data_IF_543596826599
#
_entry.id   IF_543596826599
#
_cell.length_a   1.000
_cell.length_b   1.000
_cell.length_c   1.000
_cell.angle_alpha   90.00
_cell.angle_beta   90.00
_cell.angle_gamma   90.00
#
_symmetry.space_group_name_H-M   'P 1'
#
loop_
_entity.id
_entity.type
_entity.pdbx_description
1 polymer ?
#
# COMPACT_ATOMS: atom_id res chain seq x y z
N UNK A 1 9.54 32.74 12.78
CA UNK A 1 9.76 31.24 13.12
C UNK A 1 9.04 30.24 12.75
N UNK A 2 9.24 29.55 11.20
CA UNK A 2 8.96 28.57 10.57
C UNK A 2 9.47 27.12 11.63
N UNK A 3 8.44 26.55 12.47
CA UNK A 3 8.62 24.82 12.78
C UNK A 3 8.85 24.50 11.97
N UNK A 4 10.01 23.41 11.76
CA UNK A 4 10.20 22.36 10.79
C UNK A 4 9.65 21.11 11.07
N UNK A 5 8.98 20.56 10.62
CA UNK A 5 8.07 19.08 11.23
C UNK A 5 9.23 18.22 10.78
N UNK A 6 9.54 16.74 11.45
CA UNK A 6 10.39 16.20 11.01
C UNK A 6 9.91 14.55 10.86
N UNK A 7 9.40 14.20 10.43
CA UNK A 7 8.97 13.04 10.38
C UNK A 7 9.90 11.46 9.97
N UNK A 8 10.42 10.74 11.38
CA UNK A 8 11.20 9.56 11.15
C UNK A 8 10.39 8.20 10.82
N UNK A 9 10.90 7.81 10.22
CA UNK A 9 9.69 6.37 9.72
C UNK A 9 10.82 5.60 9.55
N UNK A 10 10.51 4.47 10.31
CA UNK A 10 11.50 3.43 10.58
C UNK A 10 11.05 2.30 9.63
N UNK A 11 9.96 1.97 9.40
CA UNK A 11 9.16 1.08 8.51
C UNK A 11 8.31 1.69 7.23
N UNK A 12 8.67 1.50 6.32
CA UNK A 12 7.77 2.00 5.12
C UNK A 12 6.20 1.35 5.14
N UNK A 13 6.21 0.26 5.36
CA UNK A 13 4.83 -0.52 5.57
C UNK A 13 4.30 -1.07 6.70
N UNK A 14 3.48 -1.56 7.96
CA UNK A 14 3.28 -2.81 8.71
C UNK A 14 4.16 -4.12 8.33
N UNK A 15 4.24 -4.78 9.14
CA UNK A 15 5.31 -6.14 8.90
C UNK A 15 4.40 -6.79 8.39
N UNK A 16 2.90 -6.93 8.52
CA UNK A 16 1.99 -8.02 8.07
C UNK A 16 1.55 -7.15 6.84
N UNK A 17 1.91 -6.50 6.36
CA UNK A 17 1.81 -6.06 4.52
C UNK A 17 2.94 -6.75 3.65
N UNK A 18 3.68 -7.79 4.00
CA UNK A 18 4.45 -8.68 3.48
C UNK A 18 5.72 -7.85 2.67
N UNK A 19 5.23 -6.66 2.57
CA UNK A 19 6.81 -5.53 1.93
C UNK A 19 7.97 -6.30 1.98
N UNK A 20 8.66 -6.59 1.03
CA UNK A 20 9.91 -7.16 1.59
C UNK A 20 11.09 -5.97 0.89
N UNK A 21 11.53 -5.69 1.82
CA UNK A 21 12.76 -4.87 1.95
C UNK A 21 14.03 -5.11 1.87
N UNK A 22 14.73 -5.88 1.25
CA UNK A 22 16.28 -5.98 1.19
C UNK A 22 17.36 -4.83 1.89
N UNK A 23 17.03 -4.42 3.30
CA UNK A 23 17.78 -3.56 4.28
C UNK A 23 19.17 -3.38 3.29
N UNK A 24 20.01 -4.26 3.05
CA UNK A 24 21.67 -4.09 2.60
C UNK A 24 21.55 -3.96 1.16
N UNK A 25 21.22 -4.37 0.14
CA UNK A 25 20.92 -3.31 -1.03
C UNK A 25 19.79 -2.35 -1.12
N UNK A 26 19.25 -2.18 -0.17
CA UNK A 26 18.84 -0.30 -0.09
C UNK A 26 19.70 0.18 0.05
N UNK A 27 20.34 0.22 1.42
CA UNK A 27 21.57 1.03 1.80
C UNK A 27 22.53 1.42 1.08
N UNK A 28 22.81 0.04 0.16
CA UNK A 28 23.84 0.64 -1.04
C UNK A 28 23.43 1.03 -2.20
N UNK A 29 22.18 1.41 -2.87
CA UNK A 29 21.94 1.58 -3.58
C UNK A 29 21.28 3.61 -3.06
N UNK A 30 21.69 4.31 -1.97
CA UNK A 30 21.75 5.44 -2.07
C UNK A 30 22.58 6.23 -3.22
N UNK A 31 21.94 7.08 -3.49
CA UNK A 31 22.81 8.53 -4.06
C UNK A 31 22.94 9.83 -3.44
N UNK A 32 23.92 10.44 -3.77
CA UNK A 32 24.12 11.86 -2.87
C UNK A 32 22.96 12.91 -3.86
N UNK A 33 22.62 13.59 -2.84
CA UNK A 33 21.44 15.00 -3.25
C UNK A 33 22.64 15.62 -2.84
N UNK A 34 22.33 16.68 -3.75
CA UNK A 34 23.06 17.69 -3.47
C UNK A 34 21.88 18.86 -2.64
N UNK A 35 22.10 19.26 -1.43
CA UNK A 35 22.00 20.24 -0.79
C UNK A 35 22.24 21.71 -0.77
N UNK A 36 22.25 23.04 -0.68
CA UNK A 36 22.35 24.18 -1.22
C UNK A 36 23.59 24.54 -0.21
N UNK A 37 23.92 23.85 1.01
CA UNK A 37 24.59 24.24 1.61
C UNK A 37 25.38 22.19 2.51
N UNK A 38 24.83 21.24 1.72
CA UNK A 38 25.38 20.21 1.86
C UNK A 38 25.27 19.08 1.20
N UNK A 39 25.94 17.95 0.96
CA UNK A 39 25.75 16.84 0.28
C UNK A 39 24.82 15.37 1.34
N UNK A 40 23.71 15.12 1.06
CA UNK A 40 22.91 13.96 1.49
C UNK A 40 22.94 12.86 0.89
N UNK A 41 22.97 11.39 1.65
CA UNK A 41 22.49 10.07 0.89
C UNK A 41 20.90 10.16 0.74
N UNK A 42 20.01 10.39 -0.64
CA UNK A 42 19.38 9.72 -0.47
C UNK A 42 18.93 8.75 -1.65
N UNK A 43 17.61 8.37 -1.87
CA UNK A 43 17.07 6.72 -2.30
C UNK A 43 17.75 7.28 -4.22
N UNK A 44 17.83 5.86 -4.89
CA UNK A 44 17.92 6.38 -6.23
C UNK A 44 16.20 6.67 -6.54
N UNK A 45 16.01 7.33 -7.97
CA UNK A 45 14.74 7.52 -8.14
C UNK A 45 13.79 6.16 -8.39
N UNK A 46 14.58 4.82 -9.26
CA UNK A 46 13.21 3.89 -8.93
C UNK A 46 13.38 3.69 -7.77
N UNK A 47 14.09 3.44 -6.72
CA UNK A 47 13.78 3.48 -5.55
C UNK A 47 12.69 4.12 -4.65
N UNK A 48 13.00 5.08 -5.07
CA UNK A 48 11.45 6.47 -4.26
C UNK A 48 10.61 6.40 -5.27
N UNK A 49 10.72 5.94 -6.23
CA UNK A 49 8.74 5.79 -7.08
C UNK A 49 8.48 4.67 -6.30
N UNK A 50 9.23 3.72 -6.24
CA UNK A 50 8.26 2.25 -5.71
C UNK A 50 7.99 2.52 -4.29
N UNK A 51 8.56 3.52 -3.28
CA UNK A 51 8.51 3.48 -2.04
C UNK A 51 7.31 5.11 -1.79
N UNK A 52 7.13 6.10 -3.18
CA UNK A 52 5.79 7.02 -2.83
C UNK A 52 4.64 6.06 -3.14
N UNK A 53 4.69 4.73 -4.16
CA UNK A 53 3.62 3.87 -4.79
C UNK A 53 2.77 2.92 -3.40
N UNK A 54 4.33 2.64 -3.04
CA UNK A 54 3.83 1.64 -1.68
C UNK A 54 3.18 2.71 -0.82
N UNK A 55 3.43 4.09 -0.49
CA UNK A 55 3.46 5.14 0.60
C UNK A 55 1.74 5.91 0.21
N UNK A 56 1.71 5.96 -0.84
CA UNK A 56 0.21 6.24 -1.32
C UNK A 56 -0.62 5.32 -1.05
N UNK A 57 -0.55 4.23 -1.51
CA UNK A 57 -1.34 2.68 -1.48
C UNK A 57 -1.61 2.32 0.13
N UNK A 58 -0.46 2.58 1.38
CA UNK A 58 -0.63 2.52 2.36
C UNK A 58 -1.85 3.12 2.72
N UNK A 59 -2.14 4.68 2.57
CA UNK A 59 -3.10 5.63 2.71
C UNK A 59 -4.33 5.53 1.85
N UNK A 60 -4.03 4.26 1.50
CA UNK A 60 -5.48 4.23 0.00
C UNK A 60 -5.60 5.78 -0.88
N UNK A 61 -4.64 6.52 -1.30
CA UNK A 61 -4.52 7.59 -1.95
C UNK A 61 -5.28 8.45 -1.70
N UNK A 62 -5.60 8.42 0.04
CA UNK A 62 -6.36 9.79 0.14
C UNK A 62 -6.45 11.01 -0.01
N UNK A 63 -5.32 11.63 -0.36
CA UNK A 63 -4.41 13.21 -0.30
C UNK A 63 -3.80 12.84 -1.66
N UNK A 64 -4.50 13.95 -2.18
CA UNK A 64 -3.93 14.19 -3.92
C UNK A 64 -2.29 14.56 -4.27
N UNK A 65 -1.60 14.96 -3.38
CA UNK A 65 -0.37 15.70 -2.87
C UNK A 65 0.57 13.89 -3.15
N UNK A 66 -0.32 12.61 -2.95
CA UNK A 66 0.53 11.52 -2.95
C UNK A 66 0.79 11.05 -4.37
N UNK A 67 -0.76 11.25 -5.53
CA UNK A 67 -0.27 11.12 -6.79
C UNK A 67 0.63 12.32 -7.25
N UNK A 68 0.43 13.11 -6.73
CA UNK A 68 1.81 14.60 -7.29
C UNK A 68 3.01 14.22 -7.12
N UNK A 69 3.26 13.91 -6.16
CA UNK A 69 4.74 13.56 -5.77
C UNK A 69 4.95 12.23 -6.73
N UNK A 70 4.58 11.49 -7.28
CA UNK A 70 4.92 10.11 -8.42
C UNK A 70 4.78 10.84 -9.58
N UNK A 71 3.97 11.74 -9.82
CA UNK A 71 3.96 12.71 -11.06
C UNK A 71 4.96 13.20 -11.27
N UNK A 72 5.05 14.04 -10.44
CA UNK A 72 6.45 15.17 -10.49
C UNK A 72 7.94 14.43 -10.63
N UNK A 73 7.86 13.16 -9.64
CA UNK A 73 9.36 12.02 -9.91
C UNK A 73 9.16 11.67 -11.50
N UNK A 74 8.45 11.13 -11.42
CA UNK A 74 8.51 10.75 -12.59
C UNK A 74 8.67 11.80 -14.52
N UNK A 75 8.07 12.97 -14.09
CA UNK A 75 8.71 14.20 -14.96
C UNK A 75 9.77 14.49 -14.73
N UNK A 76 10.25 14.83 -13.59
CA UNK A 76 11.96 15.57 -13.53
C UNK A 76 13.20 13.98 -13.86
N UNK A 77 12.24 13.09 -14.14
CA UNK A 77 13.73 12.26 -14.03
C UNK A 77 13.02 11.42 -15.19
N UNK A 78 13.11 11.57 -16.57
CA UNK A 78 12.79 11.00 -17.71
C UNK A 78 13.90 9.28 -18.18
N UNK A 79 14.66 9.94 -17.78
CA UNK A 79 15.99 8.76 -17.97
C UNK A 79 15.72 7.71 -16.60
N UNK A 80 14.64 7.57 -16.22
CA UNK A 80 14.01 6.25 -15.04
C UNK A 80 14.21 4.79 -15.69
N UNK A 81 15.36 3.96 -15.48
CA UNK A 81 15.23 2.23 -15.36
C UNK A 81 13.64 1.98 -15.40
N UNK A 82 12.52 1.34 -16.23
CA UNK A 82 11.52 0.92 -15.70
C UNK A 82 11.56 -0.17 -15.82
N UNK A 83 12.28 -1.13 -16.19
CA UNK A 83 12.99 -2.45 -16.16
C UNK A 83 13.28 -2.80 -14.54
N UNK A 84 14.03 -2.04 -14.22
CA UNK A 84 14.52 -2.27 -12.71
C UNK A 84 13.26 -1.72 -12.11
N UNK A 85 12.57 -0.21 -11.97
CA UNK A 85 11.05 -0.61 -11.18
C UNK A 85 10.67 -1.36 -11.24
N UNK A 86 10.45 -2.25 -12.38
CA UNK A 86 9.38 -3.51 -12.24
C UNK A 86 9.79 -4.69 -11.60
N UNK A 87 10.96 -5.01 -11.73
CA UNK A 87 12.28 -5.72 -11.25
C UNK A 87 11.85 -5.70 -9.68
N UNK A 88 12.63 -4.61 -9.13
CA UNK A 88 12.21 -4.37 -8.10
C UNK A 88 11.53 -4.45 -6.90
N UNK A 89 10.07 -3.62 -7.95
CA UNK A 89 8.54 -3.86 -7.34
C UNK A 89 8.14 -5.55 -7.52
N UNK A 90 8.77 -6.03 -7.95
CA UNK A 90 8.06 -7.71 -8.21
C UNK A 90 9.08 -8.29 -6.79
N UNK A 91 10.94 -8.05 -6.65
CA UNK A 91 11.58 -8.79 -5.78
C UNK A 91 10.79 -8.06 -4.61
N UNK A 92 10.15 -7.35 -4.04
CA UNK A 92 10.11 -6.55 -3.00
C UNK A 92 8.11 -6.64 -3.03
N UNK A 93 7.58 -8.03 -3.25
CA UNK A 93 6.10 -7.63 -3.52
C UNK A 93 5.13 -7.07 -3.83
N UNK A 94 5.01 -5.89 -4.57
CA UNK A 94 4.65 -4.11 -4.48
C UNK A 94 3.94 -3.75 -6.09
N UNK A 95 4.28 -5.00 -7.23
CA UNK A 95 4.62 -4.60 -8.25
C UNK A 95 2.77 -3.96 -8.53
N UNK A 96 2.03 -5.06 -8.15
CA UNK A 96 0.46 -3.82 -8.23
C UNK A 96 0.58 -3.12 -7.54
N UNK A 97 0.83 -2.39 -6.84
CA UNK A 97 0.76 -1.01 -5.89
C UNK A 97 1.85 0.29 -6.65
N UNK A 98 2.77 -0.40 -7.41
CA UNK A 98 3.39 0.85 -8.40
C UNK A 98 2.79 1.03 -9.82
N UNK A 99 2.21 -0.04 -9.97
CA UNK A 99 1.17 -0.09 -10.86
C UNK A 99 0.04 0.85 -11.14
N UNK A 100 -1.10 0.60 -9.75
CA UNK A 100 -2.03 1.59 -9.29
C UNK A 100 -1.06 2.83 -9.13
N UNK A 101 -0.25 3.35 -9.02
CA UNK A 101 0.30 4.33 -9.00
C UNK A 101 0.26 5.40 -10.10
N UNK A 102 1.18 4.47 -10.91
CA UNK A 102 1.41 5.01 -12.21
C UNK A 102 0.16 5.01 -12.85
N UNK A 103 -0.67 4.33 -12.75
CA UNK A 103 -1.91 4.80 -13.61
C UNK A 103 -3.05 5.61 -12.81
N UNK A 104 -2.91 6.01 -11.88
CA UNK A 104 -3.50 7.23 -11.02
C UNK A 104 -2.38 8.94 -11.53
N UNK A 105 -0.91 8.50 -11.24
CA UNK A 105 -0.92 9.47 -11.76
C UNK A 105 -0.63 9.85 -13.59
N UNK A 106 -1.14 8.68 -14.62
CA UNK A 106 -0.91 8.76 -15.64
C UNK A 106 -2.86 9.43 -16.10
N UNK A 107 -3.44 8.81 -15.06
CA UNK A 107 -4.65 9.07 -15.84
C UNK A 107 -5.30 10.97 -14.72
N UNK A 108 -4.38 11.25 -14.30
CA UNK A 108 -4.68 12.51 -13.41
C UNK A 108 -3.70 13.94 -13.95
N UNK A 109 -2.85 13.37 -14.26
CA UNK A 109 -1.58 14.03 -14.70
C UNK A 109 -1.21 13.84 -16.45
N UNK A 110 -1.63 13.00 -17.08
CA UNK A 110 -1.10 12.57 -18.01
C UNK A 110 0.72 12.63 -18.00
N UNK A 111 1.26 12.01 -17.01
CA UNK A 111 2.59 11.80 -17.06
C UNK A 111 2.96 10.25 -18.20
N UNK A 112 4.19 10.67 -18.68
CA UNK A 112 4.85 9.49 -20.13
C UNK A 112 4.88 7.91 -18.95
N UNK A 113 3.97 7.30 -19.29
CA UNK A 113 4.37 6.16 -18.70
C UNK A 113 5.17 4.70 -20.02
N UNK A 114 5.56 3.94 -20.16
CA UNK A 114 5.77 3.00 -21.37
C UNK A 114 4.57 2.15 -21.49
N UNK A 115 4.41 2.23 -23.04
CA UNK A 115 3.44 1.02 -23.37
C UNK A 115 3.20 -0.06 -22.60
N UNK A 116 4.37 -0.73 -22.88
CA UNK A 116 4.26 -1.81 -21.77
C UNK A 116 3.62 -2.18 -20.52
N UNK A 117 4.02 -0.85 -19.57
CA UNK A 117 3.49 -0.88 -18.03
C UNK A 117 2.15 -0.35 -18.36
N UNK A 118 1.38 0.32 -19.09
CA UNK A 118 0.17 0.60 -19.76
C UNK A 118 -0.95 -0.61 -20.15
N UNK A 119 -0.01 -1.34 -20.97
CA UNK A 119 -0.75 -2.76 -21.31
C UNK A 119 -0.68 -3.48 -20.15
N UNK A 120 -0.36 -3.73 -19.65
CA UNK A 120 0.11 -4.37 -17.75
C UNK A 120 -1.14 -3.97 -16.83
N UNK A 121 -1.25 -2.36 -17.11
CA UNK A 121 -2.52 -1.61 -16.05
C UNK A 121 -3.69 -1.84 -16.89
N UNK A 122 -3.71 -2.37 -17.74
CA UNK A 122 -5.31 -2.02 -18.68
C UNK A 122 -5.86 -3.88 -18.73
N UNK A 123 -4.82 -4.83 -18.99
CA UNK A 123 -5.28 -6.28 -18.20
C UNK A 123 -5.29 -6.68 -17.16
N UNK A 124 -4.65 -5.95 -16.15
CA UNK A 124 -5.33 -6.28 -14.52
C UNK A 124 -6.50 -6.41 -14.17
N UNK A 125 -6.95 -7.32 -13.82
CA UNK A 125 -8.59 -7.13 -13.06
C UNK A 125 -9.30 -5.90 -12.29
N UNK A 126 -8.52 -5.16 -11.85
CA UNK A 126 -8.20 -4.63 -10.67
C UNK A 126 -8.13 -2.94 -10.45
N UNK A 127 -7.02 -2.71 -11.32
CA UNK A 127 -6.54 -1.28 -11.36
C UNK A 127 -7.49 -0.45 -12.31
N UNK A 128 -7.85 -1.00 -13.37
CA UNK A 128 -8.49 -0.25 -14.32
C UNK A 128 -9.59 0.33 -13.41
N UNK A 129 -10.19 -0.34 -12.47
CA UNK A 129 -11.21 -0.19 -11.97
C UNK A 129 -11.24 1.32 -11.25
N UNK A 130 -10.12 0.98 -10.42
CA UNK A 130 -9.92 1.57 -9.14
C UNK A 130 -9.16 2.86 -9.36
N UNK A 131 -8.89 2.86 -10.90
CA UNK A 131 -8.19 4.40 -11.23
C UNK A 131 -9.32 5.39 -11.61
N UNK A 132 -10.36 4.70 -12.09
CA UNK A 132 -11.78 5.30 -12.39
C UNK A 132 -12.16 5.84 -11.49
N UNK A 133 -12.56 4.70 -10.21
CA UNK A 133 -13.51 5.52 -9.03
C UNK A 133 -12.53 6.73 -8.09
N UNK A 134 -11.36 6.03 -7.84
CA UNK A 134 -10.59 6.87 -7.05
C UNK A 134 -10.64 8.29 -6.67
N UNK A 135 -10.16 8.69 -8.51
CA UNK A 135 -10.08 10.08 -8.55
C UNK A 135 -11.33 10.92 -8.11
N UNK A 136 -12.17 10.42 -8.17
CA UNK A 136 -13.86 11.01 -7.83
C UNK A 136 -14.09 11.04 -6.35
N UNK A 137 -13.40 10.38 -5.59
CA UNK A 137 -13.55 9.84 -4.09
C UNK A 137 -12.77 11.65 -3.23
N UNK A 138 -11.15 11.34 -3.99
CA UNK A 138 -9.96 12.59 -3.57
C UNK A 138 -10.71 13.69 -3.91
N UNK A 139 -11.56 13.87 -4.85
CA UNK A 139 -12.09 15.47 -5.47
C UNK A 139 -13.58 15.60 -4.26
N UNK A 140 -14.01 14.94 -4.07
CA UNK A 140 -15.35 14.63 -3.26
C UNK A 140 -15.56 15.41 -1.17
N UNK A 141 -14.21 14.38 -0.70
CA UNK A 141 -14.49 14.60 0.65
C UNK A 141 -12.91 14.85 1.04
N UNK A 142 -12.09 16.12 1.07
CA UNK A 142 -10.92 15.87 1.42
C UNK A 142 -10.29 16.00 2.51
N UNK A 143 -11.35 16.00 3.79
CA UNK A 143 -11.20 16.17 5.03
C UNK A 143 -11.88 14.65 6.22
N UNK A 144 -12.40 13.96 5.05
CA UNK A 144 -12.09 12.52 5.80
C UNK A 144 -11.59 11.95 5.63
N UNK A 145 -10.55 11.19 6.98
CA UNK A 145 -9.52 10.04 6.38
C UNK A 145 -10.37 8.74 6.08
N UNK A 146 -9.53 7.75 4.73
CA UNK A 146 -9.90 6.69 4.38
C UNK A 146 -9.98 6.02 5.89
N UNK A 147 -11.35 5.34 6.17
CA UNK A 147 -11.21 4.19 7.45
C UNK A 147 -10.00 2.66 6.76
N UNK A 148 -9.27 2.64 8.30
CA UNK A 148 -8.04 1.73 8.23
C UNK A 148 -8.83 1.06 7.44
N UNK A 149 -9.92 0.16 7.19
CA UNK A 149 -10.90 -1.03 6.91
C UNK A 149 -10.54 -0.98 5.60
N UNK A 150 -10.71 0.01 4.85
CA UNK A 150 -10.62 0.52 3.27
C UNK A 150 -9.01 0.47 2.86
N UNK A 151 -8.10 0.78 3.36
CA UNK A 151 -6.84 1.23 3.36
C UNK A 151 -6.40 -0.38 3.09
N UNK A 152 -6.80 -1.39 4.51
CA UNK A 152 -6.53 -2.93 4.36
C UNK A 152 -6.63 -3.45 3.07
N UNK A 153 -8.07 -3.25 2.83
CA UNK A 153 -8.88 -3.87 1.78
C UNK A 153 -8.52 -3.39 0.43
N UNK A 154 -7.81 -2.22 0.15
CA UNK A 154 -6.98 -1.92 -1.15
C UNK A 154 -6.01 -2.79 -1.08
N UNK A 155 -5.39 -2.75 -0.18
CA UNK A 155 -3.33 -3.46 -0.31
C UNK A 155 -4.06 -5.05 -0.09
N UNK A 156 -5.26 -5.54 0.49
CA UNK A 156 -5.52 -7.13 0.60
C UNK A 156 -5.91 -7.03 -1.42
N UNK A 157 -6.42 -6.49 -2.38
CA UNK A 157 -7.13 -6.64 -3.08
C UNK A 157 -5.74 -6.42 -4.45
N UNK A 158 -4.22 -5.55 -3.69
CA UNK A 158 -3.48 -5.22 -4.63
C UNK A 158 -2.25 -5.84 -4.84
N UNK A 159 -2.36 -7.48 -3.66
CA UNK A 159 -1.42 -7.97 -3.70
C UNK A 159 -1.15 -9.14 -4.62
N UNK A 160 -0.02 -9.44 -5.07
CA UNK A 160 0.75 -10.05 -6.23
C UNK A 160 -0.43 -11.64 -6.66
N UNK A 161 -0.62 -12.01 -5.46
CA UNK A 161 -0.50 -13.58 -5.45
C UNK A 161 -2.08 -14.00 -4.17
N UNK A 162 -2.59 -15.06 -4.47
CA UNK A 162 -3.67 -15.63 -3.61
C UNK A 162 -2.67 -16.03 -2.25
N UNK A 163 -1.96 -16.15 -2.45
CA UNK A 163 -1.07 -16.82 -0.91
C UNK A 163 -0.63 -15.73 -0.55
N UNK A 164 -0.23 -14.83 -1.22
CA UNK A 164 0.29 -13.33 -0.23
C UNK A 164 -0.71 -12.85 0.15
N UNK A 165 -2.58 -12.92 -0.33
CA UNK A 165 -3.17 -12.52 -0.07
C UNK A 165 -3.82 -13.51 1.39
N UNK A 166 -4.02 -14.19 1.17
CA UNK A 166 -3.89 -15.28 2.83
C UNK A 166 -3.02 -15.06 3.76
N UNK A 167 -1.52 -14.80 3.37
CA UNK A 167 -1.13 -14.79 4.29
C UNK A 167 -1.07 -13.31 5.08
N UNK A 168 -1.39 -12.37 4.38
CA UNK A 168 -1.48 -11.09 5.16
C UNK A 168 -3.31 -11.34 5.78
N UNK A 169 -3.75 -11.35 5.26
CA UNK A 169 -5.21 -12.01 6.44
C UNK A 169 -5.17 -12.97 7.65
N UNK A 170 -3.96 -13.55 7.52
CA UNK A 170 -3.62 -14.65 8.86
C UNK A 170 -2.79 -13.23 9.72
N UNK A 171 -1.99 -12.53 9.10
CA UNK A 171 -1.28 -11.77 10.05
C UNK A 171 -2.26 -10.81 10.70
N UNK A 172 -3.08 -10.13 9.80
CA UNK A 172 -4.06 -9.29 10.41
C UNK A 172 -4.71 -9.71 11.27
N UNK A 173 -5.24 -11.29 11.38
CA UNK A 173 -6.13 -11.83 12.26
C UNK A 173 -5.42 -12.15 13.63
N UNK A 174 -4.01 -12.23 13.51
CA UNK A 174 -2.99 -12.21 14.68
C UNK A 174 -3.10 -10.91 15.34
N UNK A 175 -2.60 -9.77 14.76
CA UNK A 175 -2.64 -8.65 15.11
C UNK A 175 -3.48 -8.39 15.83
N UNK A 176 -4.78 -8.67 15.84
CA UNK A 176 -6.05 -8.58 16.27
C UNK A 176 -6.24 -8.80 17.27
N UNK A 177 -5.96 -10.06 17.24
CA UNK A 177 -6.28 -11.33 18.03
C UNK A 177 -5.06 -10.92 19.62
N UNK A 178 -3.73 -10.34 19.38
CA UNK A 178 -3.03 -9.81 20.74
C UNK A 178 -3.48 -8.62 21.12
N UNK A 179 -4.36 -7.43 20.45
CA UNK A 179 -4.67 -6.04 20.64
C UNK A 179 -6.26 -6.88 21.95
N UNK A 180 -7.10 -7.48 21.18
CA UNK A 180 -7.92 -8.46 21.96
C UNK A 180 -7.52 -8.97 23.59
N UNK A 181 -6.49 -9.67 23.19
CA UNK A 181 -6.02 -10.34 24.65
C UNK A 181 -5.36 -9.35 25.44
N UNK A 182 -4.49 -8.12 25.59
CA UNK A 182 -4.18 -7.26 26.21
C UNK A 182 -5.24 -5.76 26.75
N UNK A 183 -6.37 -6.17 26.11
CA UNK A 183 -7.69 -5.45 26.40
C UNK A 183 -8.21 -5.96 27.61
N UNK A 184 -8.40 -7.35 27.79
CA UNK A 184 -9.30 -7.89 28.54
C UNK A 184 -8.05 -8.78 29.81
N UNK A 185 -8.35 -8.14 30.97
CA UNK A 185 -7.97 -8.61 32.24
C UNK A 185 -8.06 -9.38 33.04
N UNK A 186 -9.74 -9.82 32.53
CA UNK A 186 -10.19 -11.03 33.29
C UNK A 186 -10.04 -12.80 32.86
N UNK A 187 -9.20 -12.61 31.42
CA UNK A 187 -8.77 -13.79 30.74
C UNK A 187 -7.73 -14.69 31.02
N UNK A 188 -8.01 -14.58 32.72
CA UNK A 188 -6.91 -15.86 33.10
C UNK A 188 -7.07 -16.90 33.34
N UNK A 189 -8.17 -17.15 32.14
CA UNK A 189 -8.20 -18.85 32.57
C UNK A 189 -7.56 -19.69 31.66
N UNK A 190 -7.43 -20.68 32.19
CA UNK A 190 -6.30 -21.88 31.82
C UNK A 190 -5.53 -21.62 29.94
N UNK A 191 -4.10 -21.99 30.13
CA UNK A 191 -3.52 -22.23 28.96
C UNK A 191 -3.92 -23.27 28.18
N UNK A 192 -4.97 -23.72 28.26
CA UNK A 192 -5.09 -24.99 27.09
C UNK A 192 -6.58 -23.98 26.38
N UNK A 193 -7.16 -23.51 27.35
CA UNK A 193 -8.35 -22.83 26.36
C UNK A 193 -7.94 -22.02 25.55
N UNK A 194 -6.86 -20.96 25.48
CA UNK A 194 -6.57 -20.00 25.20
C UNK A 194 -5.71 -20.35 23.90
N UNK A 195 -4.88 -21.37 24.12
CA UNK A 195 -4.54 -21.96 22.79
C UNK A 195 -5.88 -22.38 21.82
N UNK A 196 -7.13 -23.18 22.40
CA UNK A 196 -7.89 -23.62 21.57
C UNK A 196 -9.10 -22.76 21.09
N UNK A 197 -8.79 -21.34 21.82
CA UNK A 197 -9.60 -19.87 21.59
C UNK A 197 -8.79 -19.06 20.08
N UNK A 198 -7.27 -19.22 20.24
CA UNK A 198 -6.53 -18.63 19.62
C UNK A 198 -6.45 -19.52 18.38
N UNK A 199 -6.46 -20.60 18.53
CA UNK A 199 -6.56 -21.48 17.30
C UNK A 199 -8.05 -21.53 16.83
N UNK A 200 -8.86 -21.33 16.79
CA UNK A 200 -10.35 -21.40 16.80
C UNK A 200 -11.26 -19.68 16.04
N UNK A 201 -10.55 -18.93 16.98
CA UNK A 201 -10.77 -17.66 17.03
C UNK A 201 -10.36 -17.02 15.30
N UNK A 202 -8.74 -17.11 14.63
CA UNK A 202 -8.66 -17.13 13.47
C UNK A 202 -9.40 -17.45 12.68
N UNK A 203 -9.87 -18.81 12.47
CA UNK A 203 -10.63 -20.16 12.02
C UNK A 203 -12.34 -19.19 11.21
N UNK A 204 -12.88 -18.69 12.48
CA UNK A 204 -14.10 -18.25 12.13
C UNK A 204 -13.69 -16.95 11.13
N UNK A 205 -12.36 -15.84 11.91
CA UNK A 205 -12.39 -14.75 11.43
C UNK A 205 -12.07 -14.90 10.05
N UNK A 206 -10.96 -15.99 9.81
CA UNK A 206 -10.35 -15.70 8.22
C UNK A 206 -11.25 -16.56 7.50
N UNK A 207 -12.52 -17.32 8.09
CA UNK A 207 -13.72 -17.44 7.59
C UNK A 207 -14.80 -16.53 6.77
N UNK A 208 -14.79 -15.44 8.14
CA UNK A 208 -16.01 -14.81 8.07
C UNK A 208 -14.61 -13.20 7.09
N UNK A 209 -13.77 -13.04 7.17
CA UNK A 209 -12.50 -12.01 6.59
C UNK A 209 -12.71 -12.72 5.27
N UNK A 210 -12.56 -14.33 4.83
CA UNK A 210 -12.77 -14.51 3.52
C UNK A 210 -13.74 -14.14 2.46
N UNK A 211 -15.02 -14.51 3.67
CA UNK A 211 -16.42 -13.76 3.12
C UNK A 211 -16.25 -12.87 3.27
N UNK A 212 -16.35 -11.49 3.63
CA UNK A 212 -16.02 -10.44 3.78
C UNK A 212 -14.86 -10.16 2.44
N UNK A 213 -14.11 -10.89 2.31
CA UNK A 213 -13.48 -10.21 1.23
C UNK A 213 -14.01 -10.27 -0.16
N UNK A 214 -14.91 -11.38 -0.05
CA UNK A 214 -16.00 -11.76 -1.16
C UNK A 214 -16.93 -10.32 -1.31
N UNK A 215 -17.39 -10.11 0.13
CA UNK A 215 -18.58 -9.16 0.36
C UNK A 215 -17.88 -7.63 0.29
N UNK A 216 -16.70 -7.93 0.68
CA UNK A 216 -15.37 -6.47 0.32
C UNK A 216 -14.95 -5.92 -0.85
N UNK A 217 -15.13 -6.92 -2.12
CA UNK A 217 -14.85 -6.48 -3.38
C UNK A 217 -16.45 -5.55 -3.94
N UNK A 218 -17.21 -6.55 -3.16
CA UNK A 218 -18.62 -5.99 -2.86
C UNK A 218 -18.69 -4.31 -2.45
N UNK A 219 -18.73 -4.74 -1.48
CA UNK A 219 -18.38 -3.33 -0.19
C UNK A 219 -17.28 -1.88 -0.78
N UNK A 220 -16.53 -2.31 -1.07
CA UNK A 220 -15.71 -1.39 -2.05
C UNK A 220 -16.63 -0.63 -3.51
N UNK A 221 -16.68 -1.70 -3.75
CA UNK A 221 -17.64 -1.68 -4.89
C UNK A 221 -18.70 -1.07 -4.94
N UNK A 222 -19.62 -1.45 -3.82
CA UNK A 222 -20.91 -0.54 -3.19
C UNK A 222 -20.72 0.37 -2.87
N UNK A 223 -19.53 0.77 -1.80
CA UNK A 223 -18.77 2.04 -1.16
C UNK A 223 -18.30 3.11 -2.50
N UNK A 224 -18.10 2.37 -3.56
CA UNK A 224 -17.56 3.50 -4.34
C UNK A 224 -19.12 3.49 -5.69
N UNK A 225 -19.91 3.10 -5.36
CA UNK A 225 -21.10 3.35 -6.10
C UNK A 225 -22.59 3.72 -5.47
N UNK A 226 -22.02 4.10 -3.84
CA UNK A 226 -22.72 5.36 -3.31
C UNK A 226 -22.44 6.73 -3.12
N UNK A 227 -21.59 6.67 -3.75
CA UNK A 227 -21.14 8.39 -4.25
C UNK A 227 -21.33 8.11 -5.59
N UNK A 228 -22.42 7.82 -6.36
CA UNK A 228 -23.00 8.46 -6.97
C UNK A 228 -24.09 9.31 -7.53
#
# INVERSE_FOLDING_TARGET
NGIVAVDLQWMMARRHFGFRLDRSAFWGRLKPVHLPTKSVMGLCPEDLLILLCVHGSKHAWEQLKWVCDVAELVRRRPALDWSRVLFQAGEWRCRRLVLLGLAMAHSLFDIAVPLTILQEIETDADIPVLVRKMPKQLLKNPRHGIDEDCAEALYMTLKDSWLERWKLGVALCRAEAEVLTRSLPWFRVQRRLRMLATCLKPFHRIIAKWILSVRMREAVVRWLQSSG
#
